data_IF_625406680625
#
_entry.id   IF_625406680625
#
_cell.length_a   1.000
_cell.length_b   1.000
_cell.length_c   1.000
_cell.angle_alpha   90.00
_cell.angle_beta   90.00
_cell.angle_gamma   90.00
#
_symmetry.space_group_name_H-M   'P 1'
#
loop_
_entity.id
_entity.type
_entity.pdbx_description
1 polymer ?
#
# COMPACT_ATOMS: atom_id res chain seq x y z
N UNK A 1 -3.29 11.94 -29.72
CA UNK A 1 -3.18 11.21 -28.43
C UNK A 1 -2.28 11.38 -28.05
N UNK A 2 -1.07 12.10 -27.87
CA UNK A 2 0.58 12.19 -27.29
C UNK A 2 0.99 12.15 -25.77
N UNK A 3 -0.55 12.15 -24.77
CA UNK A 3 0.00 12.44 -23.65
C UNK A 3 -0.95 11.50 -22.80
N UNK A 4 -1.14 10.32 -23.01
CA UNK A 4 -1.86 9.57 -22.28
C UNK A 4 -1.70 8.28 -21.83
N UNK A 5 -1.86 7.61 -20.83
CA UNK A 5 -1.80 5.60 -21.04
C UNK A 5 -3.09 5.13 -21.50
N UNK A 6 -3.44 4.33 -22.11
CA UNK A 6 -4.22 3.22 -22.18
C UNK A 6 -3.72 1.90 -21.38
N UNK A 7 -4.52 1.28 -20.49
CA UNK A 7 -4.53 0.38 -20.12
C UNK A 7 -6.10 -0.46 -20.13
N UNK A 8 -5.43 -1.68 -19.77
CA UNK A 8 -7.18 -2.58 -19.31
C UNK A 8 -7.10 -2.79 -17.51
N UNK A 9 -7.98 -2.64 -17.03
CA UNK A 9 -8.63 -2.63 -15.66
C UNK A 9 -8.50 -3.88 -15.26
N UNK A 10 -7.51 -4.63 -14.76
CA UNK A 10 -7.72 -6.30 -14.47
C UNK A 10 -8.28 -6.95 -13.78
N UNK A 11 -8.35 -6.09 -12.13
CA UNK A 11 -9.24 -6.68 -11.19
C UNK A 11 -10.64 -5.44 -10.72
N UNK A 12 -11.52 -5.68 -10.18
CA UNK A 12 -12.43 -4.92 -9.18
C UNK A 12 -13.84 -4.96 -10.02
N UNK A 13 -14.76 -4.24 -10.01
CA UNK A 13 -16.51 -3.31 -10.39
C UNK A 13 -16.08 -3.55 -12.40
N UNK A 14 -14.64 -2.77 -12.53
CA UNK A 14 -14.60 -1.79 -14.00
C UNK A 14 -13.45 -3.04 -14.57
N UNK A 15 -13.40 -4.68 -13.99
CA UNK A 15 -12.89 -5.04 -14.59
C UNK A 15 -12.96 -5.99 -16.20
N UNK A 16 -12.14 -5.62 -16.95
CA UNK A 16 -11.89 -5.65 -18.60
C UNK A 16 -11.81 -4.82 -19.30
N UNK A 17 -12.76 -3.67 -18.58
CA UNK A 17 -12.59 -2.08 -19.39
C UNK A 17 -11.29 -1.61 -19.77
N UNK A 18 -11.10 -1.06 -21.06
CA UNK A 18 -10.09 0.11 -21.39
C UNK A 18 -10.36 1.28 -20.55
N UNK A 19 -9.11 2.15 -20.01
CA UNK A 19 -8.98 3.14 -19.56
C UNK A 19 -7.87 3.88 -19.88
N UNK A 20 -7.92 5.12 -20.24
CA UNK A 20 -6.66 6.33 -20.31
C UNK A 20 -6.74 6.90 -19.55
N UNK A 21 -5.38 7.41 -18.64
CA UNK A 21 -4.83 7.43 -17.98
C UNK A 21 -4.17 8.92 -18.02
N UNK A 22 -5.06 10.03 -17.71
CA UNK A 22 -4.39 11.55 -18.10
C UNK A 22 -3.28 11.76 -17.35
N UNK A 23 -2.29 12.65 -17.15
CA UNK A 23 -1.63 13.27 -15.67
C UNK A 23 -2.44 14.11 -15.48
N UNK A 24 -2.35 14.03 -13.50
CA UNK A 24 -3.42 14.73 -12.56
C UNK A 24 -2.43 15.36 -12.01
N UNK A 25 -2.77 16.83 -12.53
CA UNK A 25 -1.88 18.03 -10.96
C UNK A 25 -2.18 17.58 -9.58
N UNK A 26 -1.46 17.68 -8.88
CA UNK A 26 -1.60 17.52 -7.55
C UNK A 26 -1.05 19.21 -6.93
N UNK A 27 -1.53 19.62 -6.62
CA UNK A 27 -1.61 21.09 -6.05
C UNK A 27 -1.32 21.14 -4.58
N UNK A 28 -0.35 21.55 -3.63
CA UNK A 28 -0.49 21.59 -2.12
C UNK A 28 -0.94 22.63 -1.39
N UNK A 29 -2.16 22.50 -0.87
CA UNK A 29 -2.40 24.01 0.30
C UNK A 29 -1.94 23.94 1.40
N UNK A 30 -1.96 24.57 1.77
CA UNK A 30 -1.73 25.02 3.79
C UNK A 30 0.26 25.03 3.46
N UNK A 31 1.00 25.75 2.81
CA UNK A 31 2.28 25.11 2.61
C UNK A 31 2.75 26.74 2.21
N UNK A 32 3.91 26.75 2.71
CA UNK A 32 4.48 28.41 2.24
C UNK A 32 5.30 28.13 0.92
N UNK A 33 5.14 27.66 -0.13
CA UNK A 33 6.01 27.77 -1.32
C UNK A 33 4.62 27.23 -2.07
N UNK A 34 3.84 27.99 -2.97
CA UNK A 34 3.04 27.15 -3.72
C UNK A 34 3.76 26.13 -4.50
N UNK A 35 3.66 24.73 -4.34
CA UNK A 35 4.40 23.66 -5.91
C UNK A 35 3.10 22.65 -6.57
N UNK A 36 3.17 22.62 -7.85
CA UNK A 36 2.45 21.97 -8.35
C UNK A 36 2.90 20.78 -8.99
N UNK A 37 2.59 19.52 -8.82
CA UNK A 37 3.20 18.02 -8.89
C UNK A 37 2.32 17.51 -10.19
N UNK A 38 2.34 17.72 -11.35
CA UNK A 38 1.90 16.83 -12.64
C UNK A 38 2.03 15.45 -12.88
N UNK A 39 1.80 14.59 -12.42
CA UNK A 39 1.63 13.18 -12.91
C UNK A 39 0.98 11.98 -12.94
N UNK A 40 1.07 11.37 -14.42
CA UNK A 40 0.21 9.88 -14.01
C UNK A 40 -0.13 9.29 -12.91
N UNK A 41 -1.31 9.26 -12.39
CA UNK A 41 -1.52 8.19 -11.12
C UNK A 41 -1.79 6.46 -11.58
N UNK A 42 -0.23 6.40 -11.61
CA UNK A 42 -0.14 5.15 -11.41
C UNK A 42 1.73 4.89 -10.69
N UNK A 43 1.73 3.62 -10.07
CA UNK A 43 2.95 3.24 -9.27
C UNK A 43 3.43 1.86 -9.72
N UNK A 44 4.43 0.95 -9.57
CA UNK A 44 4.84 0.04 -9.76
C UNK A 44 4.20 -0.51 -8.64
N UNK A 45 3.53 -1.77 -8.46
CA UNK A 45 2.29 -1.78 -7.48
C UNK A 45 3.05 -3.49 -7.02
N UNK A 46 4.19 -4.19 -7.36
CA UNK A 46 4.73 -5.63 -7.30
C UNK A 46 5.07 -5.71 -5.87
N UNK A 47 5.79 -5.05 -5.27
CA UNK A 47 5.84 -4.65 -3.80
C UNK A 47 5.68 -3.58 -3.54
N UNK A 48 5.25 -3.09 -2.16
CA UNK A 48 4.89 -1.90 -1.30
C UNK A 48 5.12 -1.82 0.26
N UNK A 49 5.93 -0.57 0.88
CA UNK A 49 5.68 -1.20 2.43
C UNK A 49 4.51 -0.93 2.69
N UNK A 50 4.27 -1.19 4.13
CA UNK A 50 3.48 -1.78 4.74
C UNK A 50 2.64 -0.08 5.14
N UNK A 51 3.29 1.15 5.06
CA UNK A 51 2.28 2.29 5.31
C UNK A 51 1.93 2.78 4.04
N UNK A 52 2.82 2.67 2.91
CA UNK A 52 1.60 2.44 1.75
C UNK A 52 0.35 1.95 1.62
N UNK A 53 0.82 0.61 1.98
CA UNK A 53 -0.63 -0.44 2.28
C UNK A 53 -1.58 -0.11 2.76
N UNK A 54 -1.50 0.80 4.15
CA UNK A 54 -2.07 1.24 4.53
C UNK A 54 -3.85 2.09 4.28
N UNK A 55 -4.94 1.20 4.11
CA UNK A 55 -5.95 1.99 3.65
C UNK A 55 -6.64 0.70 2.54
N UNK A 56 -5.64 -0.53 1.85
CA UNK A 56 -5.92 -0.86 1.28
C UNK A 56 -6.24 -2.37 1.50
N UNK A 57 -7.10 -3.31 0.56
CA UNK A 57 -7.39 -4.47 0.46
C UNK A 57 -6.73 -5.23 -0.61
N UNK A 58 -5.90 -6.41 -0.01
CA UNK A 58 -5.94 -6.99 -1.22
C UNK A 58 -6.29 -8.70 -1.15
N UNK A 59 -6.47 -9.22 -2.43
CA UNK A 59 -6.95 -10.39 -2.18
C UNK A 59 -6.10 -11.36 -2.23
N UNK A 60 -4.78 -11.31 -1.99
CA UNK A 60 -3.26 -12.49 -1.43
C UNK A 60 -2.18 -11.36 -1.44
N UNK A 61 -1.28 -11.37 -0.24
CA UNK A 61 -0.41 -10.63 0.29
C UNK A 61 0.61 -11.54 0.66
N UNK A 62 1.81 -11.42 -0.31
CA UNK A 62 3.30 -11.27 0.68
C UNK A 62 3.84 -10.45 1.73
N UNK A 63 4.40 -11.34 3.07
CA UNK A 63 4.72 -10.03 3.67
C UNK A 63 5.71 -10.54 3.92
N UNK A 64 7.07 -9.74 3.69
CA UNK A 64 8.32 -10.06 3.80
C UNK A 64 8.67 -9.24 5.29
N UNK A 65 9.21 -10.06 6.26
CA UNK A 65 9.91 -9.76 7.35
C UNK A 65 11.36 -10.12 7.65
N UNK A 66 11.80 -9.96 6.72
CA UNK A 66 13.49 -10.08 6.43
C UNK A 66 14.10 -9.32 7.47
N UNK A 67 13.39 -7.50 7.14
CA UNK A 67 14.08 -6.72 8.41
C UNK A 67 12.49 -6.97 9.57
N UNK A 68 12.43 -6.90 10.33
CA UNK A 68 11.71 -6.62 11.40
C UNK A 68 10.61 -5.86 11.49
N UNK A 69 9.27 -5.26 11.73
CA UNK A 69 8.89 -4.01 12.07
C UNK A 69 9.46 -2.94 13.13
N UNK A 70 9.33 -1.66 12.85
CA UNK A 70 9.93 -0.72 13.66
C UNK A 70 8.99 0.10 14.34
N UNK A 71 7.54 -0.05 14.53
CA UNK A 71 6.57 1.00 14.84
C UNK A 71 5.62 0.34 15.81
N UNK A 72 5.10 0.32 16.83
CA UNK A 72 3.74 -0.24 16.70
C UNK A 72 2.88 -0.07 15.83
N UNK A 73 2.19 -1.21 15.83
CA UNK A 73 0.62 -1.54 14.91
C UNK A 73 1.16 -1.69 13.86
N UNK A 74 2.33 -1.82 13.09
CA UNK A 74 3.02 -1.24 11.95
C UNK A 74 2.78 -3.22 11.50
N UNK A 75 3.50 -4.10 11.98
CA UNK A 75 2.60 -5.58 11.58
C UNK A 75 1.28 -5.86 11.36
N UNK A 76 0.45 -5.04 12.64
CA UNK A 76 -1.15 -5.36 12.63
C UNK A 76 -1.51 -4.60 11.43
N UNK A 77 -0.98 -3.51 10.63
CA UNK A 77 -1.42 -3.21 9.57
C UNK A 77 -1.10 -3.84 8.03
N UNK A 78 -0.18 -4.36 8.51
CA UNK A 78 0.70 -5.56 7.30
C UNK A 78 -0.62 -6.32 7.41
N UNK A 79 -0.82 -7.11 8.09
CA UNK A 79 -1.41 -8.45 8.26
C UNK A 79 -3.05 -8.58 8.40
N UNK A 80 -3.61 -7.30 8.45
CA UNK A 80 -5.00 -6.55 8.02
C UNK A 80 -5.66 -6.42 6.82
N UNK A 81 -4.19 -6.05 5.34
CA UNK A 81 -4.62 -6.08 4.35
C UNK A 81 -5.15 -6.90 3.69
N UNK A 82 -5.25 -8.07 4.00
CA UNK A 82 -5.96 -9.57 3.63
C UNK A 82 -7.36 -10.06 4.24
N UNK A 83 -8.18 -10.29 4.03
CA UNK A 83 -9.41 -10.84 4.41
C UNK A 83 -9.61 -12.17 5.38
N UNK A 84 -8.14 -12.99 4.60
CA UNK A 84 -8.41 -14.62 5.01
C UNK A 84 -6.72 -14.90 5.65
N UNK A 85 -6.24 -15.30 6.88
CA UNK A 85 -5.14 -15.78 7.20
C UNK A 85 -4.54 -16.33 5.88
N UNK A 86 -5.38 -17.28 5.30
CA UNK A 86 -5.02 -18.63 4.26
C UNK A 86 -4.51 -17.57 2.74
N UNK A 87 -4.71 -16.81 2.60
CA UNK A 87 -4.17 -15.55 1.53
C UNK A 87 -3.21 -14.42 2.37
N UNK A 88 -2.51 -14.68 3.37
CA UNK A 88 -1.16 -13.95 3.87
C UNK A 88 -0.52 -14.88 4.09
N UNK A 89 0.86 -14.91 3.32
CA UNK A 89 1.87 -15.80 3.11
C UNK A 89 3.19 -14.83 3.71
N UNK A 90 4.00 -15.11 4.88
CA UNK A 90 4.74 -14.38 5.80
C UNK A 90 6.56 -15.26 5.27
N UNK A 91 7.27 -13.93 4.93
CA UNK A 91 8.50 -14.62 4.80
C UNK A 91 9.38 -14.10 6.04
N UNK A 92 10.02 -14.52 6.59
CA UNK A 92 10.55 -14.61 7.73
C UNK A 92 11.78 -15.70 7.75
N UNK A 93 13.03 -14.96 8.68
CA UNK A 93 14.35 -15.95 8.91
C UNK A 93 14.49 -16.57 9.94
N UNK A 94 13.52 -16.74 10.91
CA UNK A 94 13.62 -18.14 12.00
C UNK A 94 12.21 -18.17 12.41
N UNK A 95 11.24 -18.30 11.54
CA UNK A 95 9.84 -18.30 11.80
C UNK A 95 9.16 -17.30 13.16
N UNK A 96 9.59 -16.57 13.82
CA UNK A 96 9.77 -15.57 14.44
C UNK A 96 10.14 -13.90 14.09
N UNK A 97 8.80 -13.28 14.32
CA UNK A 97 9.32 -11.50 14.31
C UNK A 97 9.28 -10.65 15.40
N UNK A 98 9.82 -9.65 15.43
CA UNK A 98 9.59 -8.82 16.31
C UNK A 98 8.51 -7.73 16.87
N UNK A 99 7.02 -8.08 17.56
CA UNK A 99 5.79 -7.47 18.02
C UNK A 99 6.12 -5.92 18.69
N UNK A 100 6.44 -4.62 18.15
CA UNK A 100 6.39 -3.49 18.74
C UNK A 100 5.18 -3.26 19.06
N UNK A 101 5.28 -2.75 20.72
CA UNK A 101 3.98 -2.45 21.59
C UNK A 101 4.32 -1.35 22.52
N UNK A 102 3.39 0.39 22.11
CA UNK A 102 3.74 1.02 23.24
C UNK A 102 2.83 0.44 24.42
N UNK A 103 3.56 0.75 25.42
CA UNK A 103 2.84 0.55 26.53
C UNK A 103 1.29 1.10 27.34
N UNK A 104 1.26 1.80 26.71
CA UNK A 104 -0.10 2.78 26.69
C UNK A 104 -1.05 2.22 25.96
N UNK A 105 -0.99 1.01 25.06
CA UNK A 105 -1.76 0.46 24.21
C UNK A 105 -2.25 -0.74 24.77
N UNK A 106 -1.24 -0.97 26.27
CA UNK A 106 -1.26 -2.42 27.29
C UNK A 106 -1.81 -1.93 29.01
N UNK A 107 -2.27 -0.76 28.78
CA UNK A 107 -2.66 -0.27 29.93
C UNK A 107 -4.48 -0.28 29.54
N UNK A 108 -4.76 -1.50 30.03
CA UNK A 108 -6.79 -1.21 30.46
C UNK A 108 -7.04 -0.36 31.27
#
# INVERSE_FOLDING_TARGET
MKNVIEAIILNGKFQGQNVLLPRIPMIATDVPIEFKRTQFPIRLAFAMTINKSQGQTLSVCGLDLGTPCFSHGQLYVACSRVGKPSSLFVLDKDGLTKNIVHSIALRD
#
